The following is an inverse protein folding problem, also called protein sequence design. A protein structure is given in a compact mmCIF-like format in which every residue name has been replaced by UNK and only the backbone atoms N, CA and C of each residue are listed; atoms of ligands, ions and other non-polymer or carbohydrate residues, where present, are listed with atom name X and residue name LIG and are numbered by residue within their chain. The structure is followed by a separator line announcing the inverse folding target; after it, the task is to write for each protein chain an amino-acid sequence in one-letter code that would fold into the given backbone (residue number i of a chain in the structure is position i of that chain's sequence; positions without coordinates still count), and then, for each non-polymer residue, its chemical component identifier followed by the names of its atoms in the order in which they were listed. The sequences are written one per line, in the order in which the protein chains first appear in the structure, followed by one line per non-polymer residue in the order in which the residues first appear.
data_IF_171305994147
#
_entry.id   IF_171305994147
#
_cell.length_a   1.000
_cell.length_b   1.000
_cell.length_c   1.000
_cell.angle_alpha   90.00
_cell.angle_beta   90.00
_cell.angle_gamma   90.00
#
_symmetry.space_group_name_H-M   'P 1'
#
loop_
_entity.id
_entity.type
_entity.pdbx_description
1 polymer ?
#
# COMPACT_ATOMS: atom_id res chain seq x y z
N UNK A 1 -0.39 -3.24 17.52
CA UNK A 1 -1.25 -3.29 16.52
C UNK A 1 -1.20 -2.13 16.03
N UNK A 2 -0.43 -1.69 14.52
CA UNK A 2 -0.50 -0.61 14.15
C UNK A 2 -1.83 0.30 12.95
N UNK A 3 -2.12 -0.51 12.64
CA UNK A 3 -3.70 -0.27 11.91
C UNK A 3 -4.45 -1.70 11.63
N UNK A 4 -5.49 -1.59 10.60
CA UNK A 4 -6.65 -2.16 10.42
C UNK A 4 -6.46 -2.40 9.02
N UNK A 5 -7.44 -2.78 8.41
CA UNK A 5 -8.65 -2.77 6.77
C UNK A 5 -9.59 -2.54 6.64
N UNK A 6 -10.68 -2.07 6.20
CA UNK A 6 -11.75 -1.71 6.30
C UNK A 6 -12.66 -2.83 5.49
N UNK A 7 -12.13 -4.39 5.07
CA UNK A 7 -12.77 -5.51 4.80
C UNK A 7 -12.85 -4.96 3.40
N UNK A 8 -13.94 -5.98 2.90
CA UNK A 8 -14.08 -6.07 1.31
C UNK A 8 -15.64 -6.04 1.30
N UNK A 9 -15.99 -5.59 -0.18
CA UNK A 9 -17.24 -5.76 -0.65
C UNK A 9 -17.48 -5.92 -2.14
N UNK A 10 -18.98 -6.27 -2.18
CA UNK A 10 -19.11 -6.18 -3.67
C UNK A 10 -19.77 -4.87 -3.99
N UNK A 11 -19.14 -4.05 -5.36
CA UNK A 11 -19.68 -3.30 -5.68
C UNK A 11 -20.87 -3.58 -6.18
N UNK A 12 -21.74 -2.38 -5.75
CA UNK A 12 -23.59 -2.20 -5.94
C UNK A 12 -23.58 -1.02 -6.86
N UNK A 13 -22.82 -0.36 -7.01
CA UNK A 13 -22.83 1.44 -8.14
C UNK A 13 -22.01 1.56 -8.99
N UNK A 14 -21.55 2.56 -9.52
CA UNK A 14 -20.30 2.93 -10.06
C UNK A 14 -19.00 3.13 -8.86
N UNK A 15 -18.17 2.80 -9.32
CA UNK A 15 -16.93 3.06 -8.66
C UNK A 15 -15.50 3.45 -9.36
N UNK A 16 -14.62 3.77 -8.51
CA UNK A 16 -13.65 4.29 -9.10
C UNK A 16 -12.27 2.52 -8.50
N UNK A 17 -12.05 1.75 -9.68
CA UNK A 17 -11.10 0.71 -9.66
C UNK A 17 -9.75 1.15 -9.76
N UNK A 18 -9.01 0.69 -8.44
CA UNK A 18 -7.74 0.58 -8.41
C UNK A 18 -7.07 -0.72 -8.31
N UNK A 19 -6.75 -0.70 -9.95
CA UNK A 19 -5.80 -2.24 -10.01
C UNK A 19 -3.81 -1.95 -9.60
N UNK A 20 -3.37 -2.82 -9.91
CA UNK A 20 -1.77 -2.97 -9.70
C UNK A 20 -1.48 -1.83 -10.84
N UNK A 21 -1.88 -1.71 -11.71
CA UNK A 21 -1.52 -1.12 -12.61
C UNK A 21 -2.07 0.13 -12.75
N UNK A 22 -2.33 0.85 -11.45
CA UNK A 22 -3.10 1.91 -11.28
C UNK A 22 -2.08 2.73 -10.75
N UNK A 23 -0.68 2.18 -10.17
CA UNK A 23 0.68 2.83 -9.31
C UNK A 23 1.72 2.94 -10.22
N UNK A 24 2.38 4.29 -10.03
CA UNK A 24 4.04 4.56 -10.47
C UNK A 24 4.47 3.74 -9.09
N UNK A 25 4.98 2.70 -9.75
CA UNK A 25 6.05 2.01 -8.91
C UNK A 25 7.35 2.46 -8.38
N UNK A 26 7.90 3.72 -9.37
CA UNK A 26 8.86 4.38 -9.41
C UNK A 26 8.78 5.55 -8.39
N UNK A 27 7.71 5.78 -8.70
CA UNK A 27 7.13 7.38 -7.74
C UNK A 27 6.31 7.08 -6.46
N UNK A 28 5.71 5.76 -6.40
CA UNK A 28 4.97 5.21 -5.23
C UNK A 28 3.56 5.87 -4.88
N UNK A 29 3.29 6.54 -6.28
CA UNK A 29 2.00 7.03 -6.30
C UNK A 29 0.98 6.70 -7.22
N UNK A 30 -0.15 6.74 -6.74
CA UNK A 30 -1.59 6.89 -7.60
C UNK A 30 -1.94 7.47 -8.93
N UNK A 31 -1.98 6.70 -9.80
CA UNK A 31 -2.31 7.78 -11.02
C UNK A 31 -3.15 8.67 -11.04
N UNK A 32 -3.11 9.97 -11.58
CA UNK A 32 -4.16 11.01 -11.45
C UNK A 32 -5.64 10.42 -11.62
N UNK A 33 -5.85 10.03 -12.76
CA UNK A 33 -6.67 9.49 -13.70
C UNK A 33 -7.55 8.28 -12.57
N UNK A 34 -8.91 9.05 -12.18
CA UNK A 34 -10.11 7.74 -12.04
C UNK A 34 -10.14 6.58 -13.17
N UNK A 35 -10.19 5.44 -12.82
CA UNK A 35 -10.76 4.43 -13.59
C UNK A 35 -12.11 4.13 -13.17
N UNK A 36 -13.02 4.88 -13.69
CA UNK A 36 -14.37 4.63 -13.38
C UNK A 36 -14.95 3.27 -13.82
N UNK A 37 -15.53 2.62 -13.03
CA UNK A 37 -16.16 1.32 -13.51
C UNK A 37 -17.83 0.59 -13.27
N UNK A 38 -18.56 0.50 -13.66
CA UNK A 38 -19.88 0.06 -13.23
C UNK A 38 -19.72 -0.94 -12.67
N UNK A 39 -21.05 -1.86 -11.42
CA UNK A 39 -20.86 -2.36 -10.49
C UNK A 39 -20.95 -3.91 -11.67
N UNK A 40 -22.25 -3.67 -13.08
CA UNK A 40 -22.11 -4.95 -13.79
C UNK A 40 -21.44 -5.29 -14.63
N UNK A 41 -20.53 -4.34 -14.59
CA UNK A 41 -18.81 -4.69 -15.09
C UNK A 41 -17.45 -4.70 -13.98
N UNK A 42 -18.25 -5.03 -12.59
CA UNK A 42 -16.88 -4.99 -11.98
C UNK A 42 -15.79 -6.49 -12.28
N UNK A 43 -14.71 -5.83 -12.05
CA UNK A 43 -13.68 -7.45 -12.23
C UNK A 43 -13.90 -7.70 -11.03
N UNK A 44 -13.92 -9.20 -10.60
CA UNK A 44 -14.22 -10.24 -9.34
C UNK A 44 -12.83 -9.94 -8.38
N UNK A 45 -11.82 -9.19 -8.50
CA UNK A 45 -11.09 -8.82 -7.85
C UNK A 45 -11.29 -7.46 -7.34
N UNK A 46 -12.29 -6.45 -7.71
CA UNK A 46 -12.69 -5.22 -7.24
C UNK A 46 -13.19 -5.22 -5.60
N UNK A 47 -12.68 -5.21 -4.64
CA UNK A 47 -13.07 -5.90 -3.17
C UNK A 47 -13.25 -5.11 -2.15
N UNK A 48 -11.46 -4.69 -2.10
CA UNK A 48 -11.04 -4.22 -1.05
C UNK A 48 -11.55 -2.91 -0.74
N UNK A 49 -12.19 -2.16 0.31
CA UNK A 49 -12.58 -1.05 0.58
C UNK A 49 -11.49 0.08 0.84
N UNK A 50 -11.30 0.74 0.55
CA UNK A 50 -10.01 1.89 0.51
C UNK A 50 -10.56 3.47 0.99
N UNK A 51 -9.97 4.17 1.82
CA UNK A 51 -10.33 5.60 2.41
C UNK A 51 -8.91 6.73 2.17
N UNK A 52 -8.81 7.91 1.77
CA UNK A 52 -8.13 8.15 1.56
C UNK A 52 -7.13 8.58 3.37
N UNK A 53 -5.67 8.17 2.65
CA UNK A 53 -4.93 8.14 4.03
C UNK A 53 -4.26 6.74 4.31
N UNK A 54 -4.85 5.53 3.52
CA UNK A 54 -4.56 4.34 4.02
C UNK A 54 -3.29 3.84 2.48
N UNK A 55 -2.55 2.45 3.09
CA UNK A 55 -2.04 2.74 2.17
C UNK A 55 -1.84 1.12 1.65
N UNK A 56 -2.12 1.53 0.20
CA UNK A 56 -2.33 -0.11 -0.73
C UNK A 56 -0.44 -0.47 -0.82
N UNK A 57 -0.73 -1.35 -0.74
CA UNK A 57 0.73 -2.71 -0.41
C UNK A 57 0.18 -3.84 -1.80
N UNK A 58 0.70 -3.61 -2.78
CA UNK A 58 0.59 -4.94 -3.83
C UNK A 58 1.58 -6.27 -2.80
N UNK A 59 0.81 -7.15 -2.28
CA UNK A 59 0.84 -8.64 -2.40
C UNK A 59 1.68 -9.56 -3.02
N UNK A 60 1.62 -9.36 -4.25
CA UNK A 60 2.24 -10.09 -5.72
C UNK A 60 3.54 -9.35 -5.93
N UNK A 61 4.48 -10.00 -6.05
CA UNK A 61 6.13 -9.65 -6.54
C UNK A 61 6.12 -8.13 -5.56
N UNK A 62 6.18 -8.36 -4.28
CA UNK A 62 6.81 -6.96 -3.14
C UNK A 62 7.58 -6.58 -3.94
N UNK A 63 8.85 -7.22 -3.91
CA UNK A 63 10.04 -6.40 -4.81
C UNK A 63 10.16 -5.43 -6.14
N UNK A 64 8.84 -5.60 -6.56
CA UNK A 64 8.06 -4.30 -7.53
C UNK A 64 8.18 -2.72 -6.70
N UNK A 65 7.54 -3.00 -5.57
CA UNK A 65 6.88 -1.56 -4.76
C UNK A 65 5.95 -0.96 -5.35
N UNK A 66 4.93 -1.83 -6.03
CA UNK A 66 3.85 -1.21 -5.92
C UNK A 66 2.54 -1.01 -5.32
N UNK A 67 2.99 0.05 -4.55
CA UNK A 67 2.57 0.33 -3.09
C UNK A 67 2.24 2.09 -3.24
N UNK A 68 1.18 3.00 -2.84
CA UNK A 68 1.80 4.06 -2.50
C UNK A 68 0.39 4.49 -0.80
N UNK A 69 0.20 5.82 -0.92
CA UNK A 69 -0.65 6.35 0.19
C UNK A 69 -1.93 6.94 -0.52
N UNK A 70 -3.20 6.91 -0.48
CA UNK A 70 -3.82 7.02 -1.20
C UNK A 70 -4.21 8.37 -0.68
N UNK A 71 -3.27 10.03 -1.30
CA UNK A 71 -3.44 10.91 -1.03
C UNK A 71 -4.46 12.31 -1.77
N UNK A 72 -5.11 11.18 -2.47
CA UNK A 72 -6.55 12.36 -3.00
C UNK A 72 -8.14 11.44 -2.92
N UNK A 73 -8.37 12.78 -2.99
CA UNK A 73 -10.47 12.07 -3.56
C UNK A 73 -10.34 11.82 -4.52
N UNK A 74 -11.34 10.93 -4.89
CA UNK A 74 -12.16 10.20 -6.03
C UNK A 74 -13.28 10.80 -6.66
N UNK A 75 -14.04 10.82 -7.75
CA UNK A 75 -15.04 10.85 -8.36
C UNK A 75 -16.33 10.09 -7.98
N UNK A 76 -15.94 8.74 -7.59
CA UNK A 76 -16.59 7.48 -7.08
C UNK A 76 -15.61 6.99 -5.70
N UNK A 77 -17.16 6.20 -5.13
CA UNK A 77 -16.17 5.24 -4.28
C UNK A 77 -15.19 4.50 -4.61
N UNK A 78 -13.96 4.42 -3.97
CA UNK A 78 -12.55 3.54 -4.42
C UNK A 78 -12.57 2.00 -3.71
N UNK A 79 -12.21 1.29 -4.85
CA UNK A 79 -12.11 -0.12 -4.50
C UNK A 79 -11.10 -0.78 -5.30
N UNK A 80 -10.18 -1.39 -4.30
CA UNK A 80 -8.83 -1.85 -4.64
C UNK A 80 -9.05 -2.97 -5.13
N UNK A 81 -7.95 -3.82 -5.70
CA UNK A 81 -7.87 -5.21 -6.37
C UNK A 81 -7.62 -6.12 -5.07
N UNK A 82 -8.19 -7.32 -5.16
CA UNK A 82 -7.73 -8.03 -4.16
C UNK A 82 -6.39 -8.18 -3.71
N UNK A 83 -5.36 -8.05 -4.93
CA UNK A 83 -4.29 -8.20 -4.74
C UNK A 83 -3.29 -6.74 -4.42
N UNK A 84 -4.30 -6.36 -4.20
CA UNK A 84 -3.46 -5.41 -2.33
C UNK A 84 -3.97 -5.97 -1.21
N UNK A 85 -3.29 -5.72 -0.16
CA UNK A 85 -3.36 -5.55 1.21
C UNK A 85 -3.78 -3.81 1.48
N UNK A 86 -4.87 -3.56 2.17
CA UNK A 86 -5.08 -2.40 2.55
C UNK A 86 -4.69 -1.94 4.21
N UNK A 87 -3.77 -0.42 4.59
CA UNK A 87 -3.32 -0.65 5.66
C UNK A 87 -4.24 0.75 5.91
N UNK A 88 -4.98 0.57 7.02
CA UNK A 88 -5.28 1.83 7.64
C UNK A 88 -4.44 2.38 8.65
N UNK A 89 -4.17 2.87 9.32
CA UNK A 89 -3.50 3.26 10.29
C UNK A 89 -3.94 3.88 11.55
N UNK A 90 -3.68 3.64 12.48
CA UNK A 90 -4.46 4.14 14.04
C UNK A 90 -4.14 5.71 14.03
N UNK A 91 -4.80 6.56 14.66
CA UNK A 91 -4.02 7.80 14.71
C UNK A 91 -2.56 8.36 15.70
N UNK A 92 -2.29 6.94 16.57
CA UNK A 92 -0.86 7.27 16.86
C UNK A 92 0.39 7.08 16.03
N UNK A 93 0.49 6.80 14.60
CA UNK A 93 0.85 5.90 13.61
C UNK A 93 1.03 6.85 12.63
N UNK A 94 2.00 7.40 12.64
CA UNK A 94 2.57 8.03 10.74
C UNK A 94 2.26 7.40 9.79
N UNK A 95 1.02 7.55 8.89
CA UNK A 95 1.21 6.65 7.68
C UNK A 95 2.81 6.96 6.92
N UNK A 96 3.08 7.95 6.68
CA UNK A 96 4.23 7.94 5.51
C UNK A 96 5.50 7.17 6.61
N UNK A 97 5.51 7.15 8.20
CA UNK A 97 6.55 6.49 8.37
C UNK A 97 6.57 4.55 8.62
N UNK A 98 5.09 4.37 8.64
CA UNK A 98 4.48 2.95 8.18
C UNK A 98 4.79 2.75 6.53
N UNK A 99 5.13 3.79 5.71
CA UNK A 99 5.10 3.87 4.40
C UNK A 99 6.75 3.58 4.28
N UNK A 100 7.42 4.54 4.69
CA UNK A 100 9.16 4.26 4.34
C UNK A 100 9.79 3.13 5.41
N UNK A 101 8.84 2.71 6.56
CA UNK A 101 9.14 0.86 7.12
C UNK A 101 9.06 0.16 5.69
N UNK A 102 7.97 0.29 5.12
CA UNK A 102 7.64 -1.07 3.74
C UNK A 102 8.48 -1.27 2.57
N UNK A 103 9.31 0.15 2.58
CA UNK A 103 10.14 0.30 1.69
C UNK A 103 11.33 -0.34 2.15
N UNK A 104 11.76 -0.03 3.34
CA UNK A 104 13.30 -0.53 3.76
C UNK A 104 13.81 -1.72 3.25
N UNK A 105 15.07 -2.39 3.38
CA UNK A 105 15.82 -3.32 2.82
C UNK A 105 15.16 -4.56 3.79
N UNK A 106 15.20 -4.49 5.13
CA UNK A 106 14.48 -5.28 6.26
C UNK A 106 13.10 -5.72 6.09
N UNK A 107 12.06 -4.80 5.44
CA UNK A 107 10.94 -5.01 4.82
C UNK A 107 10.77 -5.98 3.71
N UNK A 108 11.47 -5.87 2.74
CA UNK A 108 12.10 -6.14 1.30
C UNK A 108 12.15 -7.99 1.85
N UNK A 109 13.27 -7.86 2.33
CA UNK A 109 13.75 -9.41 2.84
C UNK A 109 12.47 -10.11 3.63
N UNK A 110 12.04 -9.74 4.79
CA UNK A 110 10.81 -10.05 5.05
C UNK A 110 9.93 -10.63 4.19
N UNK A 111 9.41 -9.58 3.01
CA UNK A 111 8.29 -9.72 2.14
C UNK A 111 8.62 -10.63 0.60
N UNK A 112 9.75 -10.73 0.38
CA UNK A 112 10.46 -11.60 -0.51
C UNK A 112 11.07 -13.36 0.10
N UNK A 113 11.01 -13.31 1.10
CA UNK A 113 11.53 -14.49 1.48
C UNK A 113 11.21 -15.67 0.93
N UNK A 114 11.64 -16.73 0.02
CA UNK A 114 10.98 -17.79 -1.16
C UNK A 114 10.80 -18.42 -0.17
N UNK A 115 11.35 -18.85 1.14
CA UNK A 115 10.99 -20.09 2.01
C UNK A 115 9.56 -20.37 2.20
N UNK A 116 9.36 -19.41 2.07
CA UNK A 116 7.10 -19.50 2.33
C UNK A 116 6.68 -19.22 1.17
N UNK A 117 7.43 -19.33 0.22
CA UNK A 117 6.56 -19.09 -1.52
C UNK A 117 6.57 -20.46 -1.98
N UNK A 118 7.06 -21.83 -1.36
CA UNK A 118 7.23 -22.92 -1.77
C UNK A 118 5.99 -23.08 -2.37
N UNK A 119 6.25 -23.16 -4.23
CA UNK A 119 4.93 -23.82 -5.00
C UNK A 119 4.34 -22.74 -5.74
N UNK A 120 4.74 -21.38 -5.41
CA UNK A 120 4.27 -20.16 -6.45
C UNK A 120 5.24 -19.98 -7.27
N UNK A 121 4.50 -19.62 -8.80
CA UNK A 121 5.62 -19.20 -9.45
C UNK A 121 6.52 -17.47 -9.59
N UNK A 122 5.89 -17.01 -8.53
CA UNK A 122 6.15 -15.68 -8.43
C UNK A 122 5.97 -15.41 -6.47
N UNK A 123 7.48 -14.30 -5.71
CA UNK A 123 7.21 -14.13 -4.74
C UNK A 123 5.82 -13.53 -4.22
N UNK A 124 4.96 -14.08 -3.26
CA UNK A 124 4.33 -13.56 -3.00
C UNK A 124 4.23 -13.53 -1.38
N UNK A 125 3.64 -12.07 -0.47
CA UNK A 125 3.32 -12.22 0.60
C UNK A 125 1.60 -12.16 1.17
N UNK A 126 1.64 -13.39 1.94
CA UNK A 126 -0.31 -13.63 2.61
C UNK A 126 -0.64 -12.56 3.04
N UNK A 127 -1.81 -12.03 3.26
CA UNK A 127 -2.22 -11.18 4.24
C UNK A 127 -2.04 -11.29 5.97
N UNK A 128 -1.93 -12.70 6.22
CA UNK A 128 -1.54 -13.06 7.79
C UNK A 128 -0.21 -12.38 7.76
N UNK A 129 0.29 -12.97 7.39
CA UNK A 129 1.91 -13.12 7.00
C UNK A 129 2.10 -11.45 7.33
N UNK A 130 1.60 -10.34 6.14
CA UNK A 130 2.20 -9.01 6.19
C UNK A 130 1.36 -8.45 7.46
N UNK A 131 -0.05 -8.60 8.15
CA UNK A 131 -0.50 -7.98 9.17
C UNK A 131 0.52 -8.38 10.49
N UNK A 132 1.03 -9.51 10.69
CA UNK A 132 1.98 -10.22 11.51
C UNK A 132 3.32 -9.64 11.70
N UNK A 133 3.63 -8.70 11.00
CA UNK A 133 4.95 -8.58 10.28
C UNK A 133 5.10 -7.54 11.87
N UNK A 134 6.52 -7.73 12.45
CA UNK A 134 6.83 -6.40 13.63
C UNK A 134 7.42 -5.02 13.04
N UNK A 135 6.80 -4.32 13.94
CA UNK A 135 7.50 -2.74 13.23
C UNK A 135 7.62 -2.32 13.99
N UNK A 136 8.92 -1.57 14.07
CA UNK A 136 9.70 -0.71 14.60
C UNK A 136 8.69 0.32 15.46
N UNK A 137 8.29 0.82 16.62
CA UNK A 137 7.38 2.28 16.30
C UNK A 137 7.78 3.05 17.99
N UNK A 138 8.79 3.91 17.19
CA UNK A 138 9.09 4.93 18.45
C UNK A 138 7.67 5.97 18.77
N UNK A 139 7.93 6.73 19.19
CA UNK A 139 6.87 7.69 19.78
C UNK A 139 6.48 8.74 18.82
N UNK A 140 5.21 9.21 18.67
CA UNK A 140 4.85 9.89 17.43
C UNK A 140 5.65 10.88 16.94
N UNK A 141 6.39 11.94 17.94
CA UNK A 141 6.77 12.80 17.24
C UNK A 141 7.96 12.47 16.97
N UNK A 142 8.20 11.24 17.05
CA UNK A 142 9.74 10.57 16.81
C UNK A 142 9.58 9.62 15.13
N UNK A 143 8.68 9.68 15.07
CA UNK A 143 8.03 8.94 13.52
C UNK A 143 7.94 9.84 12.48
N UNK A 144 7.25 11.15 13.23
CA UNK A 144 7.06 11.88 12.39
C UNK A 144 8.60 12.84 11.46
N UNK A 145 9.72 13.00 12.94
CA UNK A 145 10.85 13.62 12.39
C UNK A 145 11.32 12.53 11.63
N UNK A 146 12.14 10.75 11.77
CA UNK A 146 12.26 9.83 11.11
C UNK A 146 11.90 10.05 9.31
N UNK A 147 10.32 10.29 9.30
CA UNK A 147 10.02 10.74 8.13
C UNK A 147 10.43 11.86 7.67
N UNK A 148 10.69 13.11 8.14
CA UNK A 148 10.95 14.45 7.70
C UNK A 148 12.79 14.60 7.40
N UNK A 149 13.48 13.45 7.72
CA UNK A 149 14.93 13.67 7.74
C UNK A 149 15.05 12.34 6.59
N UNK A 150 14.33 11.57 6.22
CA UNK A 150 14.12 10.49 5.56
C UNK A 150 13.80 11.41 4.16
N UNK A 151 12.74 12.08 3.74
CA UNK A 151 12.78 12.96 3.23
C UNK A 151 13.64 14.06 2.54
N UNK A 152 14.21 14.75 3.07
CA UNK A 152 15.51 15.91 3.00
C UNK A 152 16.48 15.02 2.50
N UNK A 153 16.91 13.71 3.07
CA UNK A 153 18.08 13.15 2.34
C UNK A 153 17.16 12.70 0.97
N UNK A 154 16.73 12.20 0.35
CA UNK A 154 16.55 11.56 -0.34
C UNK A 154 16.27 12.73 -1.28
N UNK A 155 15.67 13.82 -0.88
CA UNK A 155 15.80 15.12 -1.96
C UNK A 155 17.47 15.34 -2.35
N UNK A 156 17.77 15.31 -1.36
CA UNK A 156 19.71 15.41 -1.44
C UNK A 156 19.67 15.01 -2.80
N UNK A 157 20.10 13.18 -2.06
CA UNK A 157 20.47 12.39 -3.63
C UNK A 157 19.86 12.45 -4.51
N UNK A 158 18.48 13.02 -5.27
CA UNK A 158 17.92 13.33 -6.20
C UNK A 158 18.80 14.64 -6.95
N UNK A 159 19.25 15.37 -6.25
CA UNK A 159 19.58 16.39 -6.49
C UNK A 159 21.15 16.07 -7.14
N UNK A 160 21.72 15.20 -6.83
CA UNK A 160 23.12 14.84 -7.49
C UNK A 160 22.88 14.13 -8.45
N UNK A 161 22.10 13.46 -8.89
CA UNK A 161 21.74 12.66 -10.42
C UNK A 161 21.72 13.76 -11.45
#
# INVERSE_FOLDING_TARGET
MVGYNHGQMTPNSDFCYIDIGSIDNQKQTLSEKDTVVSAKKAPSRARKIVEQGDILYATVRPYLHNMCIIDRGFSHPPIASTGFAVLACYPSICTEYLFCFLLSPDFDNYSNDVENSKGIAYPAINDARLYNALVPLPPFSEQCLIVKRTKNLLGICNSLQ
#
